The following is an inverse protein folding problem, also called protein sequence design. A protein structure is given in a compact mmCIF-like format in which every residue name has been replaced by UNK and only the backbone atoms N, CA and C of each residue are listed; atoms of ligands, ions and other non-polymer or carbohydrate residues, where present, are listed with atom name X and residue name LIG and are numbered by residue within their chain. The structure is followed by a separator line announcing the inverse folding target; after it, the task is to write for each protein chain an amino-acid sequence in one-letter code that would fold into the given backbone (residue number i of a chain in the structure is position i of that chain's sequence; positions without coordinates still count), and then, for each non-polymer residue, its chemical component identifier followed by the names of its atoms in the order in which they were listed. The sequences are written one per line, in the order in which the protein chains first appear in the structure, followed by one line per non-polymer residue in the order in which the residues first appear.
data_IF_390375631296
#
_entry.id   IF_390375631296
#
_cell.length_a   1.000
_cell.length_b   1.000
_cell.length_c   1.000
_cell.angle_alpha   90.00
_cell.angle_beta   90.00
_cell.angle_gamma   90.00
#
_symmetry.space_group_name_H-M   'P 1'
#
loop_
_entity.id
_entity.type
_entity.pdbx_description
1 polymer ?
#
# COMPACT_ATOMS: atom_id res chain seq x y z
N UNK A 1 34.05 -9.23 -3.58
CA UNK A 1 32.77 -9.39 -4.84
C UNK A 1 31.49 -9.79 -4.17
N UNK A 2 30.53 -9.29 -4.33
CA UNK A 2 29.21 -9.46 -3.77
C UNK A 2 28.48 -9.46 -5.69
N UNK A 3 27.11 -10.31 -5.16
CA UNK A 3 26.10 -10.09 -6.18
C UNK A 3 25.62 -9.07 -6.71
N UNK A 4 25.08 -8.21 -7.98
CA UNK A 4 23.93 -7.08 -7.62
C UNK A 4 22.66 -7.18 -7.24
N UNK A 5 21.92 -6.62 -6.07
CA UNK A 5 20.70 -6.97 -6.29
C UNK A 5 19.91 -7.47 -6.94
N UNK A 6 19.82 -6.78 -7.81
CA UNK A 6 18.88 -7.11 -9.29
C UNK A 6 19.31 -8.69 -9.94
N UNK A 7 20.15 -9.39 -9.47
CA UNK A 7 20.41 -10.74 -9.84
C UNK A 7 19.76 -11.35 -8.86
N UNK A 8 20.24 -11.31 -7.20
CA UNK A 8 19.43 -12.46 -6.55
C UNK A 8 18.40 -11.96 -6.30
N UNK A 9 17.02 -10.77 -6.27
CA UNK A 9 16.48 -10.29 -5.60
C UNK A 9 15.07 -11.52 -6.67
N UNK A 10 15.35 -11.51 -7.55
CA UNK A 10 14.44 -12.16 -8.44
C UNK A 10 14.42 -13.82 -8.36
N UNK A 11 15.88 -14.32 -7.64
CA UNK A 11 16.02 -15.89 -7.26
C UNK A 11 15.24 -16.01 -5.66
N UNK A 12 15.02 -14.61 -4.87
CA UNK A 12 14.21 -14.71 -3.74
C UNK A 12 12.52 -15.30 -3.95
N UNK A 13 12.19 -15.42 -5.14
CA UNK A 13 10.89 -15.80 -5.72
C UNK A 13 11.13 -17.56 -5.03
N UNK A 14 12.22 -18.21 -5.91
CA UNK A 14 12.47 -19.53 -5.96
C UNK A 14 12.80 -19.35 -4.12
N UNK A 15 13.99 -19.02 -3.62
CA UNK A 15 14.41 -19.26 -2.21
C UNK A 15 12.86 -19.17 -1.35
N UNK A 16 12.06 -18.42 -1.59
CA UNK A 16 10.35 -18.22 -0.38
C UNK A 16 10.01 -19.51 -1.07
N UNK A 17 9.36 -19.79 -1.63
CA UNK A 17 8.71 -21.19 -2.31
C UNK A 17 9.75 -22.54 -1.75
N UNK A 18 11.53 -22.41 -2.26
CA UNK A 18 11.33 -23.59 -1.26
C UNK A 18 11.74 -23.81 0.09
N UNK A 19 11.67 -22.64 0.78
CA UNK A 19 11.37 -22.72 2.23
C UNK A 19 9.75 -23.07 2.63
N UNK A 20 9.05 -22.49 1.70
CA UNK A 20 7.52 -22.81 2.04
C UNK A 20 7.67 -24.96 1.62
N UNK A 21 8.06 -24.90 0.71
CA UNK A 21 8.20 -26.82 -0.01
C UNK A 21 8.57 -27.44 1.73
N UNK A 22 9.95 -26.93 2.29
CA UNK A 22 10.73 -27.70 3.33
C UNK A 22 9.56 -27.77 4.88
N UNK A 23 8.62 -26.57 4.84
CA UNK A 23 7.85 -26.81 5.74
C UNK A 23 6.64 -27.36 5.22
N UNK A 24 5.96 -27.66 4.35
CA UNK A 24 4.88 -27.86 3.84
C UNK A 24 4.73 -29.42 3.32
N UNK A 25 5.93 -30.14 3.16
CA UNK A 25 6.26 -31.19 2.11
C UNK A 25 6.12 -31.15 1.07
N UNK A 26 6.13 -30.15 0.15
CA UNK A 26 5.79 -30.11 -1.56
C UNK A 26 7.34 -30.35 -2.06
N UNK A 27 7.33 -30.60 -3.13
CA UNK A 27 8.28 -30.65 -4.45
C UNK A 27 8.98 -29.35 -4.86
N UNK A 28 9.85 -29.33 -4.70
CA UNK A 28 10.46 -27.96 -5.30
C UNK A 28 10.33 -27.96 -6.96
N UNK A 29 10.35 -29.29 -7.24
CA UNK A 29 11.31 -29.34 -8.94
C UNK A 29 10.23 -29.53 -9.62
N UNK A 30 8.95 -30.04 -9.08
CA UNK A 30 7.60 -30.16 -9.83
C UNK A 30 7.40 -28.61 -9.91
N UNK A 31 7.58 -27.67 -9.23
CA UNK A 31 7.19 -26.14 -9.73
C UNK A 31 8.30 -25.41 -10.48
N UNK A 32 9.27 -25.74 -10.70
CA UNK A 32 10.84 -24.91 -10.83
C UNK A 32 11.54 -25.84 -11.92
N UNK A 33 11.53 -26.87 -11.93
CA UNK A 33 12.08 -27.98 -12.25
C UNK A 33 11.79 -27.26 -13.87
N UNK A 34 12.72 -28.05 -14.73
CA UNK A 34 12.95 -27.64 -16.40
C UNK A 34 11.54 -27.71 -17.24
N UNK A 35 10.62 -29.31 -16.62
CA UNK A 35 9.56 -29.75 -17.23
C UNK A 35 8.29 -29.40 -16.57
N UNK A 36 8.54 -28.98 -15.47
CA UNK A 36 7.19 -28.56 -14.78
C UNK A 36 6.24 -27.85 -15.69
N UNK A 37 4.82 -29.04 -15.14
CA UNK A 37 4.01 -27.96 -15.90
C UNK A 37 2.90 -27.54 -15.19
N UNK A 38 2.71 -26.61 -13.81
CA UNK A 38 2.50 -25.99 -12.69
C UNK A 38 2.57 -24.78 -13.85
N UNK A 39 1.77 -23.88 -13.11
CA UNK A 39 1.51 -22.31 -14.13
C UNK A 39 2.66 -21.16 -13.14
N UNK A 40 3.34 -20.61 -13.61
CA UNK A 40 4.61 -19.49 -12.68
C UNK A 40 3.78 -18.14 -13.45
N UNK A 41 2.99 -17.60 -12.42
CA UNK A 41 2.41 -16.31 -12.58
C UNK A 41 3.54 -14.99 -11.94
N UNK A 42 4.31 -13.83 -12.85
CA UNK A 42 4.47 -12.76 -11.25
C UNK A 42 3.41 -11.17 -11.66
N UNK A 43 3.01 -11.20 -10.61
CA UNK A 43 1.99 -10.32 -10.31
C UNK A 43 3.62 -8.42 -10.09
N UNK A 44 3.72 -7.86 -11.32
CA UNK A 44 4.50 -6.81 -10.91
C UNK A 44 3.99 -5.34 -11.26
N UNK A 45 5.07 -4.29 -10.69
CA UNK A 45 4.87 -3.00 -10.84
C UNK A 45 5.71 -2.87 -12.85
N UNK A 46 4.87 -2.18 -13.61
CA UNK A 46 5.72 -1.43 -14.98
C UNK A 46 6.77 -1.42 -14.80
N UNK A 47 7.21 -0.24 -13.91
CA UNK A 47 8.70 -0.14 -14.05
C UNK A 47 9.81 -0.96 -13.77
N UNK A 48 9.30 -2.61 -13.53
CA UNK A 48 10.45 -3.45 -12.99
C UNK A 48 9.93 -4.82 -14.04
N UNK A 49 9.28 -4.02 -15.28
CA UNK A 49 8.88 -5.27 -16.77
C UNK A 49 10.68 -5.82 -17.15
N UNK A 50 11.12 -4.76 -17.40
CA UNK A 50 12.38 -5.23 -17.71
C UNK A 50 13.19 -6.37 -17.36
N UNK A 51 13.10 -6.30 -16.52
CA UNK A 51 13.86 -7.57 -14.91
C UNK A 51 13.52 -8.48 -14.98
N UNK A 52 11.69 -8.68 -15.20
CA UNK A 52 11.08 -9.71 -14.92
C UNK A 52 10.68 -10.60 -16.58
N UNK A 53 10.97 -9.52 -17.64
CA UNK A 53 10.52 -9.99 -18.86
C UNK A 53 11.82 -10.53 -19.75
N UNK A 54 13.19 -9.99 -19.30
CA UNK A 54 14.35 -10.72 -20.23
C UNK A 54 15.41 -11.28 -19.13
N UNK A 55 15.69 -10.07 -18.31
CA UNK A 55 16.86 -10.73 -17.56
C UNK A 55 16.53 -12.25 -16.31
N UNK A 56 15.58 -12.35 -16.08
CA UNK A 56 15.22 -13.19 -14.97
C UNK A 56 15.06 -14.42 -16.32
N UNK A 57 14.21 -14.58 -17.06
CA UNK A 57 13.84 -15.62 -18.17
C UNK A 57 14.97 -16.36 -18.46
N UNK A 58 16.25 -15.69 -18.92
CA UNK A 58 17.30 -16.02 -19.43
C UNK A 58 18.14 -16.48 -17.91
N UNK A 59 18.31 -16.01 -17.08
CA UNK A 59 18.84 -16.78 -16.27
C UNK A 59 18.40 -17.79 -15.39
N UNK A 60 16.95 -17.70 -15.56
CA UNK A 60 16.48 -19.25 -15.12
C UNK A 60 17.08 -20.19 -16.69
N UNK A 61 16.78 -19.90 -17.90
CA UNK A 61 17.06 -20.86 -19.34
C UNK A 61 18.59 -21.15 -18.49
N UNK A 62 19.67 -20.48 -18.48
CA UNK A 62 21.05 -20.67 -18.60
C UNK A 62 21.34 -21.65 -17.26
N UNK A 63 20.43 -21.72 -16.17
CA UNK A 63 20.79 -22.80 -15.02
C UNK A 63 19.83 -23.40 -14.92
N UNK A 64 19.09 -23.65 -16.02
CA UNK A 64 18.09 -25.34 -15.72
C UNK A 64 16.97 -25.30 -15.33
N UNK A 65 16.63 -24.16 -15.01
CA UNK A 65 15.02 -24.10 -14.63
C UNK A 65 14.11 -23.64 -15.26
N UNK A 66 12.88 -23.92 -15.51
CA UNK A 66 11.62 -23.03 -16.21
C UNK A 66 11.32 -22.00 -16.65
N UNK A 67 11.28 -21.17 -16.94
CA UNK A 67 10.44 -19.92 -17.04
C UNK A 67 8.74 -19.56 -16.29
N UNK A 68 8.93 -17.99 -16.00
CA UNK A 68 7.70 -18.15 -16.27
C UNK A 68 6.56 -18.13 -17.17
N UNK A 69 4.80 -18.09 -16.69
CA UNK A 69 3.95 -18.82 -17.83
C UNK A 69 3.65 -17.74 -18.31
N UNK A 70 3.13 -16.76 -17.32
CA UNK A 70 3.41 -15.26 -17.40
C UNK A 70 3.50 -13.96 -16.40
N UNK A 71 3.64 -13.08 -17.09
CA UNK A 71 3.61 -11.63 -16.35
C UNK A 71 2.47 -10.86 -16.28
N UNK A 72 2.02 -10.63 -14.95
CA UNK A 72 0.99 -9.43 -15.04
C UNK A 72 1.54 -8.30 -14.45
N UNK A 73 1.58 -7.77 -15.34
CA UNK A 73 2.49 -5.66 -14.89
C UNK A 73 0.82 -5.05 -14.71
N UNK A 74 0.88 -3.75 -13.39
CA UNK A 74 0.23 -3.16 -13.36
C UNK A 74 0.83 -1.67 -13.35
N UNK A 75 -0.10 -0.97 -13.83
CA UNK A 75 0.34 0.41 -13.42
C UNK A 75 0.41 1.13 -12.18
N UNK A 76 0.93 2.39 -12.02
CA UNK A 76 0.93 2.85 -11.10
C UNK A 76 -0.36 3.18 -10.22
N UNK A 77 -0.13 3.33 -9.13
CA UNK A 77 -1.46 4.23 -8.34
C UNK A 77 -0.54 6.28 -7.97
N UNK A 78 -1.70 6.91 -8.56
CA UNK A 78 -1.90 8.33 -8.27
C UNK A 78 -3.01 8.02 -7.51
N UNK A 79 -3.30 9.73 -7.03
CA UNK A 79 -4.02 10.06 -5.53
C UNK A 79 -4.55 11.39 -6.30
N UNK A 80 -5.70 11.56 -6.86
CA UNK A 80 -6.27 12.60 -7.29
C UNK A 80 -5.95 12.98 -8.91
N UNK A 81 -5.48 12.15 -9.44
CA UNK A 81 -4.70 12.49 -10.67
C UNK A 81 -3.44 12.35 -10.53
N UNK A 82 -3.25 12.94 -9.44
CA UNK A 82 -1.60 13.21 -8.96
C UNK A 82 -0.38 12.02 -8.58
N UNK A 83 0.22 12.29 -9.13
CA UNK A 83 1.51 11.27 -8.46
C UNK A 83 1.52 11.15 -6.80
N UNK A 84 1.89 10.54 -5.68
CA UNK A 84 2.11 10.39 -4.30
C UNK A 84 2.82 11.10 -3.45
N UNK A 85 2.48 11.87 -2.74
CA UNK A 85 3.38 12.72 -2.49
C UNK A 85 3.32 13.09 -0.96
N UNK A 86 4.73 13.26 -0.37
CA UNK A 86 4.58 13.80 1.06
C UNK A 86 3.93 15.03 1.54
N UNK A 87 4.45 15.68 0.80
CA UNK A 87 4.32 17.24 1.13
C UNK A 87 2.98 17.67 1.08
N UNK A 88 1.55 16.26 -0.04
CA UNK A 88 0.38 16.98 -0.24
C UNK A 88 -0.17 15.96 0.31
N UNK A 89 -0.04 14.92 1.69
CA UNK A 89 -0.53 13.74 2.14
C UNK A 89 -1.09 13.05 1.46
N UNK A 90 -0.82 13.26 0.00
CA UNK A 90 -0.98 11.48 -1.07
C UNK A 90 -0.40 10.24 -0.69
N UNK A 91 0.87 10.54 -0.07
CA UNK A 91 1.62 9.26 0.85
C UNK A 91 1.00 8.84 1.49
N UNK A 92 -0.17 7.84 1.36
CA UNK A 92 -0.79 7.13 2.09
C UNK A 92 -0.08 5.48 2.45
N UNK A 93 0.34 5.75 3.64
CA UNK A 93 0.26 4.39 3.89
C UNK A 93 -0.65 3.46 4.39
N UNK A 94 0.01 2.01 4.06
CA UNK A 94 -1.21 0.70 4.38
C UNK A 94 -1.34 0.85 5.72
N UNK A 95 -0.53 1.09 6.59
CA UNK A 95 -0.60 1.44 8.07
C UNK A 95 -1.00 2.58 8.24
N UNK A 96 -1.02 3.97 8.00
CA UNK A 96 -1.82 4.94 8.07
C UNK A 96 -3.28 4.85 7.47
N UNK A 97 -3.63 4.02 6.67
CA UNK A 97 -5.04 3.85 6.03
C UNK A 97 -5.75 3.10 7.49
N UNK A 98 -4.72 1.95 7.63
CA UNK A 98 -5.92 1.04 8.56
C UNK A 98 -6.14 1.75 9.78
N UNK A 99 -5.07 2.69 10.40
CA UNK A 99 -5.28 3.39 11.65
C UNK A 99 -6.43 4.26 11.68
N UNK A 100 -6.84 4.54 10.32
CA UNK A 100 -8.02 5.88 10.26
C UNK A 100 -9.47 5.30 9.65
N UNK A 101 -9.07 4.30 8.72
CA UNK A 101 -10.45 3.89 7.74
C UNK A 101 -10.60 2.31 8.73
N UNK A 102 -9.69 1.66 8.92
CA UNK A 102 -9.96 0.56 9.46
C UNK A 102 -10.91 -0.31 9.49
N UNK A 103 -10.66 -0.35 7.82
CA UNK A 103 -11.46 -1.20 6.89
C UNK A 103 -10.29 -1.69 5.83
N UNK A 104 -9.99 -2.85 5.40
CA UNK A 104 -9.38 -2.85 4.26
C UNK A 104 -10.67 -3.69 2.49
N UNK A 105 -11.69 -3.79 2.91
CA UNK A 105 -12.21 -4.10 2.13
C UNK A 105 -12.68 -3.01 1.27
N UNK A 106 -12.50 -1.62 1.70
CA UNK A 106 -13.17 -0.28 1.43
C UNK A 106 -11.78 -0.56 0.28
N UNK A 107 -11.20 -0.49 0.53
CA UNK A 107 -9.55 -0.27 -0.52
C UNK A 107 -9.50 -1.45 -1.67
N UNK A 108 -9.81 -2.67 -1.07
CA UNK A 108 -10.06 -3.93 -1.65
C UNK A 108 -10.94 -3.85 -3.12
N UNK A 109 -12.02 -3.24 -2.58
CA UNK A 109 -13.51 -3.07 -3.41
C UNK A 109 -12.83 -1.93 -4.70
N UNK A 110 -12.44 -0.75 -3.81
CA UNK A 110 -12.34 0.31 -5.18
C UNK A 110 -11.42 0.18 -6.10
N UNK A 111 -10.23 -0.50 -5.83
CA UNK A 111 -8.78 -0.63 -6.63
C UNK A 111 -9.89 -2.25 -7.73
N UNK A 112 -10.61 -3.22 -7.25
CA UNK A 112 -10.44 -4.08 -8.04
C UNK A 112 -12.10 -3.66 -9.13
N UNK A 113 -12.73 -1.98 -8.53
CA UNK A 113 -13.46 -1.10 -9.50
C UNK A 113 -12.52 -0.98 -10.33
N UNK A 114 -10.96 -0.37 -10.44
CA UNK A 114 -10.63 0.14 -11.02
C UNK A 114 -9.53 -0.77 -11.88
N UNK A 115 -9.38 -2.23 -11.56
CA UNK A 115 -8.41 -3.10 -12.30
C UNK A 115 -8.86 -3.55 -13.31
N UNK A 116 -8.04 -3.73 -14.64
CA UNK A 116 -8.66 -4.59 -15.45
C UNK A 116 -7.41 -5.52 -16.12
N UNK A 117 -7.35 -6.26 -17.71
CA UNK A 117 -6.24 -6.72 -17.67
C UNK A 117 -5.40 -6.04 -18.40
N UNK A 118 -5.84 -4.47 -18.41
CA UNK A 118 -4.30 -3.96 -18.69
C UNK A 118 -3.39 -3.05 -17.74
N UNK A 119 -2.01 -2.67 -18.17
CA UNK A 119 -1.65 -1.98 -17.65
C UNK A 119 -1.50 -0.71 -17.48
N UNK A 120 -3.05 -0.05 -17.24
CA UNK A 120 -3.30 1.50 -17.06
C UNK A 120 -2.68 1.76 -15.18
N UNK A 121 -2.41 3.07 -15.27
CA UNK A 121 -2.47 3.69 -14.25
C UNK A 121 -3.78 3.73 -13.57
N UNK A 122 -4.22 2.95 -12.12
CA UNK A 122 -5.06 3.53 -11.25
C UNK A 122 -4.76 5.00 -10.22
N UNK A 123 -5.88 5.32 -9.90
CA UNK A 123 -6.31 6.83 -9.74
C UNK A 123 -7.24 6.59 -8.39
N UNK A 124 -6.32 6.64 -7.08
CA UNK A 124 -7.45 7.03 -6.03
C UNK A 124 -8.04 8.39 -5.56
N UNK A 125 -8.90 8.42 -6.59
CA UNK A 125 -9.71 9.74 -6.21
C UNK A 125 -10.54 9.62 -4.67
N UNK A 126 -10.30 10.57 -4.24
CA UNK A 126 -10.76 10.51 -2.63
C UNK A 126 -12.22 10.50 -2.24
N UNK A 127 -13.02 11.39 -3.33
CA UNK A 127 -14.41 12.01 -3.33
C UNK A 127 -15.27 10.58 -4.05
N UNK A 128 -14.66 10.32 -5.14
CA UNK A 128 -15.11 8.68 -5.80
C UNK A 128 -15.52 7.49 -4.74
N UNK A 129 -14.11 7.37 -4.11
CA UNK A 129 -13.91 6.61 -3.35
C UNK A 129 -14.79 6.34 -1.99
N UNK A 130 -15.04 7.08 -1.42
CA UNK A 130 -16.26 7.03 -0.10
C UNK A 130 -17.27 7.08 -1.01
N UNK A 131 -17.82 8.04 -2.12
CA UNK A 131 -19.45 7.56 -3.03
C UNK A 131 -19.39 6.38 -3.62
N UNK A 132 -18.65 6.03 -4.07
CA UNK A 132 -18.44 4.59 -4.84
C UNK A 132 -18.63 3.23 -3.38
N UNK A 133 -18.01 3.27 -2.80
CA UNK A 133 -17.76 2.21 -1.47
C UNK A 133 -18.95 2.85 -1.22
N UNK A 134 -19.63 3.77 -0.97
CA UNK A 134 -20.92 3.80 0.01
C UNK A 134 -21.84 3.38 -0.46
N UNK A 135 -22.15 4.02 -2.08
CA UNK A 135 -23.39 3.64 -3.18
C UNK A 135 -23.29 2.42 -3.29
N UNK A 136 -22.03 1.33 -3.50
CA UNK A 136 -22.46 -0.30 -4.01
C UNK A 136 -22.35 -0.69 -2.67
N UNK A 137 -21.09 -1.14 -1.66
CA UNK A 137 -21.36 -1.94 -0.66
C UNK A 137 -22.36 -1.59 -0.18
N UNK A 138 -22.90 -0.82 0.28
CA UNK A 138 -23.54 0.12 1.64
C UNK A 138 -24.99 -0.09 0.58
N UNK A 139 -25.01 0.66 -0.18
CA UNK A 139 -26.54 1.16 -0.65
C UNK A 139 -27.17 -0.14 -1.95
N UNK A 140 -26.33 -0.91 -2.29
CA UNK A 140 -26.70 -1.78 -3.37
C UNK A 140 -26.64 -3.20 -2.15
N UNK A 141 -25.55 -3.47 -2.36
CA UNK A 141 -25.15 -5.38 -2.19
C UNK A 141 -25.84 -5.38 -0.08
N UNK A 142 -25.37 -4.85 0.70
CA UNK A 142 -25.81 -4.75 2.08
C UNK A 142 -27.08 -4.61 2.63
N UNK A 143 -27.82 -3.31 1.36
CA UNK A 143 -28.98 -3.22 1.98
C UNK A 143 -29.89 -4.08 1.20
N UNK A 144 -29.71 -5.52 0.67
CA UNK A 144 -30.51 -6.43 0.55
C UNK A 144 -30.81 -7.23 1.57
N UNK A 145 -29.45 -7.60 2.17
CA UNK A 145 -29.71 -8.68 3.61
C UNK A 145 -30.46 -8.07 4.62
N UNK A 146 -29.60 -6.22 4.94
CA UNK A 146 -30.39 -5.53 5.83
C UNK A 146 -31.91 -5.12 5.91
N UNK A 147 -32.35 -4.86 4.31
CA UNK A 147 -33.69 -5.01 4.23
C UNK A 147 -34.76 -6.22 4.40
N UNK A 148 -33.92 -7.52 4.12
CA UNK A 148 -34.52 -8.97 3.80
C UNK A 148 -34.47 -9.53 5.48
N UNK A 149 -33.76 -9.64 5.45
CA UNK A 149 -33.47 -10.84 6.65
C UNK A 149 -34.15 -10.55 8.39
N UNK A 150 -34.64 -9.25 8.35
CA UNK A 150 -34.80 -8.99 9.82
C UNK A 150 -36.98 -9.63 9.64
N UNK A 151 -37.54 -9.71 7.97
CA UNK A 151 -38.39 -9.86 7.82
C UNK A 151 -38.47 -12.27 7.97
N UNK A 152 -37.68 -12.51 7.55
CA UNK A 152 -37.52 -14.28 7.47
C UNK A 152 -37.29 -14.75 9.31
N UNK A 153 -36.25 -13.57 9.62
CA UNK A 153 -35.95 -14.20 11.13
C UNK A 153 -37.26 -14.10 12.09
N UNK A 154 -38.00 -12.60 11.81
CA UNK A 154 -38.76 -12.30 12.77
C UNK A 154 -39.93 -13.20 12.36
N UNK A 155 -40.82 -13.45 11.36
CA UNK A 155 -42.08 -13.91 10.80
C UNK A 155 -41.79 -15.60 10.38
N UNK A 156 -40.74 -16.20 10.26
CA UNK A 156 -40.54 -17.34 9.80
C UNK A 156 -39.64 -18.10 10.29
N UNK A 157 -39.21 -17.99 11.71
CA UNK A 157 -37.71 -18.12 12.09
C UNK A 157 -36.92 -18.82 11.70
N UNK A 158 -36.53 -17.70 10.74
CA UNK A 158 -35.13 -17.73 10.08
C UNK A 158 -35.32 -18.29 8.30
N UNK A 159 -36.51 -19.28 8.12
CA UNK A 159 -36.58 -20.09 7.44
C UNK A 159 -37.08 -19.54 6.33
N UNK A 160 -36.17 -20.16 5.27
CA UNK A 160 -36.16 -19.49 3.82
C UNK A 160 -37.35 -20.29 2.77
N UNK A 161 -37.95 -19.59 1.93
CA UNK A 161 -39.22 -20.35 1.06
C UNK A 161 -37.81 -21.19 0.01
N UNK A 162 -38.25 -22.24 0.09
CA UNK A 162 -37.20 -23.28 -0.51
C UNK A 162 -37.52 -23.13 -2.63
N UNK A 163 -36.39 -23.20 -3.31
CA UNK A 163 -36.80 -22.59 -4.72
C UNK A 163 -37.70 -23.44 -5.37
N UNK A 164 -38.10 -24.84 -5.10
CA UNK A 164 -39.20 -25.72 -5.70
C UNK A 164 -40.50 -24.86 -6.09
N UNK A 165 -41.14 -24.44 -4.44
CA UNK A 165 -41.81 -23.25 -4.23
C UNK A 165 -42.26 -22.31 -5.27
N UNK A 166 -41.46 -21.70 -5.64
CA UNK A 166 -41.32 -20.32 -6.45
C UNK A 166 -42.19 -20.54 -7.92
N UNK A 167 -43.35 -19.33 -8.30
CA UNK A 167 -43.60 -19.54 -9.08
C UNK A 167 -42.66 -19.50 -10.89
N UNK A 168 -43.03 -19.55 -11.96
CA UNK A 168 -41.94 -19.73 -12.84
C UNK A 168 -41.49 -18.09 -13.06
N UNK A 169 -41.76 -17.31 -12.85
CA UNK A 169 -41.08 -15.62 -12.93
C UNK A 169 -40.50 -15.64 -11.63
N UNK A 170 -40.99 -16.43 -10.55
CA UNK A 170 -40.02 -16.13 -9.33
C UNK A 170 -38.96 -17.51 -9.50
N UNK A 171 -38.46 -17.69 -10.08
CA UNK A 171 -37.16 -18.81 -10.27
C UNK A 171 -36.07 -17.79 -11.32
N UNK A 172 -36.48 -17.14 -11.92
CA UNK A 172 -35.74 -16.09 -12.56
C UNK A 172 -34.61 -15.15 -11.85
N UNK A 173 -35.16 -14.59 -11.38
CA UNK A 173 -33.99 -13.63 -10.02
C UNK A 173 -33.00 -14.46 -9.96
N UNK A 174 -33.29 -15.67 -9.31
CA UNK A 174 -32.02 -16.69 -8.39
C UNK A 174 -31.48 -16.86 -9.60
N UNK A 175 -32.11 -17.36 -11.17
CA UNK A 175 -31.02 -17.63 -12.12
C UNK A 175 -30.66 -17.28 -12.85
N UNK A 176 -30.87 -15.63 -12.75
CA UNK A 176 -30.27 -14.25 -13.21
C UNK A 176 -29.20 -14.25 -12.42
N UNK A 177 -28.89 -14.59 -11.44
CA UNK A 177 -28.19 -14.51 -10.59
C UNK A 177 -26.86 -15.72 -11.02
N UNK A 178 -27.37 -16.57 -10.65
CA UNK A 178 -26.40 -17.83 -11.13
C UNK A 178 -25.99 -17.66 -12.71
N UNK A 179 -26.88 -17.21 -13.15
CA UNK A 179 -26.10 -17.23 -14.91
C UNK A 179 -24.71 -16.29 -15.23
N UNK A 180 -24.85 -15.80 -14.16
CA UNK A 180 -23.77 -14.59 -14.23
C UNK A 180 -22.38 -15.49 -14.13
N UNK A 181 -22.54 -16.41 -13.20
CA UNK A 181 -21.78 -17.15 -13.00
C UNK A 181 -20.16 -17.18 -14.10
N UNK A 182 -20.55 -17.59 -15.14
CA UNK A 182 -19.80 -18.02 -16.23
C UNK A 182 -19.15 -16.33 -16.89
N UNK A 183 -19.43 -15.34 -16.96
CA UNK A 183 -18.84 -14.41 -17.02
C UNK A 183 -18.12 -13.66 -15.99
N UNK A 184 -18.41 -14.10 -14.77
CA UNK A 184 -17.51 -13.45 -13.65
C UNK A 184 -16.76 -14.47 -13.57
N UNK A 185 -16.38 -15.53 -13.68
CA UNK A 185 -15.22 -16.41 -13.74
C UNK A 185 -14.04 -16.27 -14.45
N UNK A 186 -14.93 -16.01 -16.07
CA UNK A 186 -14.13 -15.55 -16.85
C UNK A 186 -13.09 -14.34 -16.73
N UNK A 187 -14.48 -13.05 -16.34
CA UNK A 187 -13.55 -11.59 -16.07
C UNK A 187 -12.54 -12.07 -14.64
N UNK A 188 -12.76 -12.82 -13.89
CA UNK A 188 -11.68 -13.05 -12.44
C UNK A 188 -10.47 -13.60 -13.40
N UNK A 189 -10.42 -14.71 -13.47
CA UNK A 189 -9.51 -15.39 -14.66
C UNK A 189 -8.22 -14.41 -15.68
N UNK A 190 -9.20 -13.37 -16.39
CA UNK A 190 -9.40 -12.30 -17.21
C UNK A 190 -8.41 -11.48 -16.67
N UNK A 191 -8.53 -11.23 -15.29
CA UNK A 191 -7.90 -10.46 -14.26
C UNK A 191 -8.47 -8.90 -14.55
N UNK A 192 -9.98 -8.71 -14.92
CA UNK A 192 -10.91 -7.77 -15.58
C UNK A 192 -11.78 -7.45 -14.30
N UNK A 193 -11.41 -7.54 -12.77
CA UNK A 193 -11.91 -7.03 -12.19
C UNK A 193 -13.04 -6.02 -12.10
N UNK A 194 -13.08 -4.75 -12.07
CA UNK A 194 -13.76 -3.74 -12.87
C UNK A 194 -15.39 -4.43 -13.71
N UNK A 195 -14.75 -5.57 -14.97
CA UNK A 195 -15.89 -6.15 -14.91
C UNK A 195 -16.65 -6.87 -14.16
N UNK A 196 -16.21 -7.66 -12.89
CA UNK A 196 -16.68 -8.84 -12.28
C UNK A 196 -17.76 -7.74 -11.62
N UNK A 197 -17.14 -6.58 -10.68
CA UNK A 197 -18.12 -5.67 -9.93
C UNK A 197 -18.92 -5.23 -10.64
N UNK A 198 -19.20 -4.69 -12.02
CA UNK A 198 -20.14 -4.30 -12.76
C UNK A 198 -21.22 -5.87 -13.24
N UNK A 199 -21.15 -6.48 -12.96
CA UNK A 199 -21.71 -7.06 -13.60
C UNK A 199 -22.64 -7.68 -12.01
N UNK A 200 -21.95 -8.30 -11.15
CA UNK A 200 -22.18 -8.04 -9.66
C UNK A 200 -23.27 -7.36 -9.14
N UNK A 201 -22.89 -6.00 -9.58
CA UNK A 201 -23.52 -4.83 -9.05
C UNK A 201 -24.90 -4.58 -9.83
N UNK A 202 -24.70 -5.26 -10.96
CA UNK A 202 -25.85 -4.68 -11.79
C UNK A 202 -26.80 -6.15 -11.63
N UNK A 203 -26.58 -7.26 -11.16
CA UNK A 203 -27.46 -7.99 -10.63
C UNK A 203 -28.01 -8.00 -9.01
N UNK A 204 -26.97 -6.82 -8.53
CA UNK A 204 -27.32 -6.37 -7.18
C UNK A 204 -28.75 -5.32 -7.36
N UNK A 205 -28.46 -4.60 -8.47
CA UNK A 205 -29.58 -3.59 -8.42
C UNK A 205 -30.89 -3.99 -9.36
N UNK A 206 -31.04 -5.26 -10.07
CA UNK A 206 -31.86 -5.92 -10.48
C UNK A 206 -32.65 -6.92 -9.32
N UNK A 207 -31.72 -7.25 -7.94
CA UNK A 207 -32.31 -7.59 -6.75
C UNK A 207 -33.09 -6.30 -5.90
N UNK A 208 -32.71 -5.42 -5.73
CA UNK A 208 -33.03 -4.30 -5.03
C UNK A 208 -34.54 -3.96 -5.74
N UNK A 209 -34.75 -3.51 -7.00
CA UNK A 209 -35.91 -3.30 -7.70
C UNK A 209 -36.80 -4.46 -7.56
N UNK A 210 -36.64 -5.66 -7.63
CA UNK A 210 -37.28 -6.76 -7.18
C UNK A 210 -38.07 -6.43 -5.97
N UNK A 211 -37.07 -6.68 -5.14
CA UNK A 211 -37.58 -6.11 -3.52
C UNK A 211 -38.35 -5.20 -3.22
N UNK A 212 -37.96 -3.82 -4.16
CA UNK A 212 -38.69 -2.53 -3.69
C UNK A 212 -39.96 -2.48 -4.76
N UNK A 213 -40.12 -3.18 -5.54
CA UNK A 213 -41.75 -3.36 -6.80
C UNK A 213 -42.22 -4.36 -6.04
N UNK A 214 -42.06 -5.57 -5.20
CA UNK A 214 -42.57 -6.28 -3.92
C UNK A 214 -43.65 -5.56 -2.83
N UNK A 215 -42.86 -4.65 -2.58
CA UNK A 215 -43.34 -3.88 -1.16
C UNK A 215 -43.07 -4.82 -0.31
N UNK A 216 -42.47 -5.27 1.04
CA UNK A 216 -42.31 -5.97 1.85
C UNK A 216 -42.71 -5.64 3.37
N UNK A 217 -42.73 -4.27 3.33
CA UNK A 217 -43.37 -3.61 4.41
C UNK A 217 -44.89 -3.37 4.10
N UNK A 218 -45.42 -3.67 3.13
CA UNK A 218 -46.70 -3.30 3.26
C UNK A 218 -47.29 -5.00 3.32
N UNK A 219 -46.96 -5.91 2.54
CA UNK A 219 -47.40 -7.09 2.89
C UNK A 219 -46.72 -7.70 4.20
N UNK A 220 -45.75 -7.29 5.00
CA UNK A 220 -45.65 -7.67 6.18
C UNK A 220 -46.98 -7.17 7.65
N UNK A 221 -48.26 -6.23 6.66
CA UNK A 221 -49.08 -5.83 7.57
C UNK A 221 -50.58 -6.69 7.07
N UNK A 222 -50.07 -7.76 5.83
CA UNK A 222 -51.23 -8.44 5.74
C UNK A 222 -50.93 -9.93 6.09
N UNK A 223 -51.87 -10.89 7.03
CA UNK A 223 -51.62 -12.32 7.52
C UNK A 223 -52.18 -13.05 6.82
N UNK A 224 -52.86 -12.77 5.39
CA UNK A 224 -53.27 -13.62 4.40
C UNK A 224 -52.45 -13.45 3.65
N UNK A 225 -51.32 -12.62 2.84
CA UNK A 225 -50.05 -13.24 2.02
C UNK A 225 -49.10 -13.00 3.17
N UNK A 226 -48.81 -13.69 3.66
CA UNK A 226 -47.54 -14.28 4.72
C UNK A 226 -46.83 -15.17 3.79
N UNK A 227 -47.15 -15.91 2.88
CA UNK A 227 -46.11 -16.67 2.34
C UNK A 227 -45.96 -16.12 1.11
N UNK A 228 -46.15 -14.70 0.54
CA UNK A 228 -45.72 -14.46 -0.43
C UNK A 228 -44.48 -13.09 -0.01
N UNK A 229 -44.37 -13.27 1.25
CA UNK A 229 -43.35 -11.79 2.20
C UNK A 229 -42.41 -13.03 2.37
N UNK A 230 -42.58 -14.11 2.59
CA UNK A 230 -41.59 -15.24 2.51
C UNK A 230 -40.60 -15.29 1.56
N UNK A 231 -41.67 -15.62 0.30
CA UNK A 231 -40.87 -15.93 -1.19
C UNK A 231 -40.10 -14.17 -1.51
N UNK A 232 -40.50 -13.08 -1.22
CA UNK A 232 -39.93 -12.07 -1.81
C UNK A 232 -39.04 -12.42 -0.60
N UNK A 233 -38.48 -12.40 0.15
CA UNK A 233 -37.38 -11.94 1.32
C UNK A 233 -36.23 -13.12 1.28
N UNK A 234 -36.80 -14.43 0.91
CA UNK A 234 -36.01 -15.44 0.69
C UNK A 234 -35.65 -15.41 -0.33
N UNK A 235 -35.99 -15.10 -1.52
CA UNK A 235 -35.58 -14.68 -3.23
C UNK A 235 -34.47 -13.98 -3.26
N UNK A 236 -34.88 -12.71 -2.28
CA UNK A 236 -33.72 -11.74 -2.01
C UNK A 236 -32.35 -12.11 -0.99
N UNK A 237 -32.56 -13.09 -0.19
CA UNK A 237 -31.49 -13.44 0.49
C UNK A 237 -30.66 -14.69 0.09
N UNK A 238 -31.30 -15.52 -1.05
CA UNK A 238 -30.52 -16.75 -2.10
C UNK A 238 -29.89 -15.71 -2.99
N UNK A 239 -30.49 -14.24 -3.73
CA UNK A 239 -29.24 -13.64 -4.42
C UNK A 239 -27.99 -13.07 -4.04
N UNK A 240 -28.70 -12.44 -2.58
CA UNK A 240 -27.90 -12.07 -1.81
C UNK A 240 -26.68 -12.97 -1.52
N UNK A 241 -26.92 -14.58 -1.11
CA UNK A 241 -25.99 -15.60 -1.28
C UNK A 241 -24.97 -15.59 -2.45
N UNK A 242 -25.64 -15.95 -3.59
CA UNK A 242 -24.88 -15.96 -4.58
C UNK A 242 -24.08 -14.83 -4.93
N UNK A 243 -24.47 -13.17 -4.54
CA UNK A 243 -23.63 -12.13 -4.66
C UNK A 243 -22.49 -12.27 -3.69
N UNK A 244 -22.45 -12.88 -2.79
CA UNK A 244 -21.13 -12.62 -1.63
C UNK A 244 -20.41 -13.97 -2.01
N UNK A 245 -21.01 -15.58 -2.90
CA UNK A 245 -20.07 -16.35 -3.53
C UNK A 245 -19.37 -15.05 -4.21
N UNK A 246 -20.09 -14.77 -5.30
CA UNK A 246 -18.79 -13.89 -6.24
C UNK A 246 -17.42 -12.98 -5.57
N UNK A 247 -18.18 -12.08 -4.72
CA UNK A 247 -17.56 -11.04 -3.94
C UNK A 247 -16.50 -11.40 -3.04
N UNK A 248 -15.92 -12.67 -2.42
CA UNK A 248 -15.66 -13.51 -1.65
C UNK A 248 -13.90 -13.13 -1.88
N UNK A 249 -13.26 -13.36 -2.98
CA UNK A 249 -11.96 -13.26 -3.89
C UNK A 249 -11.78 -11.32 -3.13
N UNK A 250 -12.81 -10.44 -3.58
CA UNK A 250 -12.64 -8.99 -3.66
C UNK A 250 -12.56 -9.09 -2.17
N UNK A 251 -13.26 -9.27 -1.65
CA UNK A 251 -14.04 -8.64 -0.02
C UNK A 251 -13.83 -9.88 0.70
N UNK A 252 -13.05 -10.48 1.03
CA UNK A 252 -12.97 -11.71 1.70
C UNK A 252 -13.31 -11.55 3.47
N UNK A 253 -13.17 -11.05 4.23
CA UNK A 253 -13.28 -10.61 5.34
C UNK A 253 -14.91 -9.94 5.49
N UNK A 254 -15.92 -9.37 4.92
CA UNK A 254 -17.02 -9.12 4.48
C UNK A 254 -17.36 -10.37 4.34
N UNK A 255 -17.55 -10.85 3.01
CA UNK A 255 -17.96 -12.46 2.76
C UNK A 255 -18.04 -13.14 3.59
N UNK A 256 -16.71 -13.11 4.56
CA UNK A 256 -16.79 -14.37 5.86
C UNK A 256 -17.81 -14.15 6.49
N UNK A 257 -17.77 -12.88 7.07
CA UNK A 257 -19.10 -12.67 7.78
C UNK A 257 -20.33 -12.57 7.41
N UNK A 258 -20.53 -12.79 5.92
CA UNK A 258 -21.77 -13.19 5.81
C UNK A 258 -21.92 -14.59 5.73
N UNK A 259 -21.26 -15.01 5.19
CA UNK A 259 -21.04 -16.96 5.24
C UNK A 259 -21.26 -17.58 7.08
N UNK A 260 -20.79 -16.95 7.95
CA UNK A 260 -20.68 -17.24 9.12
C UNK A 260 -21.69 -16.83 10.07
N UNK A 261 -22.50 -15.45 9.84
CA UNK A 261 -22.85 -14.74 11.18
C UNK A 261 -24.28 -14.90 10.41
N UNK A 262 -24.40 -14.56 8.91
CA UNK A 262 -25.99 -14.87 8.16
C UNK A 262 -26.65 -16.36 7.99
N UNK A 263 -25.77 -16.77 7.30
CA UNK A 263 -25.61 -17.70 6.38
C UNK A 263 -25.29 -19.33 7.38
N UNK A 264 -24.45 -19.43 8.36
CA UNK A 264 -24.24 -20.04 9.29
C UNK A 264 -23.23 -21.53 8.83
N UNK A 265 -22.19 -20.49 7.81
CA UNK A 265 -21.46 -21.49 7.40
C UNK A 265 -20.30 -21.86 8.57
N UNK A 266 -19.54 -22.80 8.51
CA UNK A 266 -18.33 -23.14 9.40
C UNK A 266 -17.00 -22.06 8.91
N UNK A 267 -17.32 -21.97 7.45
CA UNK A 267 -15.98 -21.36 6.63
C UNK A 267 -16.71 -20.18 5.58
N UNK A 268 -15.73 -19.50 5.12
CA UNK A 268 -15.79 -18.48 4.18
C UNK A 268 -16.63 -19.46 2.58
N UNK A 269 -17.24 -18.30 2.11
CA UNK A 269 -17.46 -18.90 0.42
C UNK A 269 -16.35 -19.43 -0.39
N UNK A 270 -16.94 -20.47 -1.02
CA UNK A 270 -16.40 -20.75 -2.42
C UNK A 270 -17.29 -20.86 -3.71
N UNK A 271 -16.05 -21.36 -4.59
CA UNK A 271 -17.13 -21.43 -5.73
C UNK A 271 -18.19 -22.55 -5.75
N UNK A 272 -17.84 -23.48 -5.24
CA UNK A 272 -19.17 -24.65 -5.52
C UNK A 272 -20.49 -24.16 -4.47
N UNK A 273 -20.65 -23.03 -3.42
CA UNK A 273 -21.45 -22.62 -2.65
C UNK A 273 -22.25 -22.31 -3.77
N UNK A 274 -22.42 -21.89 -4.89
CA UNK A 274 -23.79 -21.38 -6.16
C UNK A 274 -24.06 -22.64 -6.60
N UNK A 275 -23.85 -24.25 -5.91
CA UNK A 275 -24.53 -25.67 -6.60
C UNK A 275 -25.62 -25.40 -5.89
N UNK A 276 -25.75 -24.86 -4.28
CA UNK A 276 -26.50 -25.24 -2.91
C UNK A 276 -26.67 -24.16 -2.44
N UNK A 277 -28.04 -23.55 -2.29
CA UNK A 277 -28.58 -22.34 -1.90
C UNK A 277 -29.13 -22.59 -0.53
N UNK A 278 -29.17 -21.82 0.56
CA UNK A 278 -29.42 -22.43 1.95
C UNK A 278 -30.91 -22.19 2.57
N UNK A 279 -31.25 -22.85 3.51
CA UNK A 279 -32.66 -22.89 3.96
C UNK A 279 -33.01 -22.19 4.72
N UNK A 280 -32.14 -21.66 5.49
CA UNK A 280 -32.35 -20.88 6.56
C UNK A 280 -31.26 -20.00 6.96
N UNK A 281 -31.13 -18.85 7.65
CA UNK A 281 -30.13 -17.40 8.37
C UNK A 281 -30.61 -17.50 9.61
N UNK A 282 -29.38 -16.59 9.99
CA UNK A 282 -29.16 -16.52 11.40
C UNK A 282 -30.05 -15.06 11.49
N UNK A 283 -30.04 -14.66 12.57
CA UNK A 283 -30.73 -12.96 12.98
C UNK A 283 -29.25 -12.01 12.75
N UNK A 284 -29.55 -11.12 11.44
CA UNK A 284 -28.89 -9.89 10.44
C UNK A 284 -28.16 -9.51 11.89
N UNK A 285 -26.87 -9.40 10.98
CA UNK A 285 -26.07 -8.18 12.25
C UNK A 285 -25.45 -6.68 11.37
N UNK A 286 -25.44 -6.24 11.90
CA UNK A 286 -24.55 -5.30 10.66
C UNK A 286 -23.31 -5.17 11.03
N UNK A 287 -23.05 -5.24 9.02
CA UNK A 287 -22.14 -5.67 8.55
C UNK A 287 -20.68 -4.35 8.26
N UNK A 288 -21.17 -3.51 7.70
CA UNK A 288 -20.33 -2.27 7.44
C UNK A 288 -20.99 -1.01 7.64
N UNK A 289 -20.37 0.35 7.63
CA UNK A 289 -20.19 1.08 8.43
C UNK A 289 -19.99 2.26 6.81
N UNK A 290 -20.83 3.40 6.44
CA UNK A 290 -20.33 4.08 5.87
C UNK A 290 -19.39 4.64 6.11
N UNK A 291 -19.17 5.12 5.08
CA UNK A 291 -17.06 6.24 4.71
C UNK A 291 -17.80 7.52 4.76
N UNK A 292 -17.58 8.32 6.15
CA UNK A 292 -17.46 9.48 6.26
C UNK A 292 -16.54 10.23 5.61
N UNK A 293 -17.03 11.21 5.06
CA UNK A 293 -16.10 12.25 4.54
C UNK A 293 -14.97 12.92 5.64
N UNK A 294 -15.11 12.95 6.87
CA UNK A 294 -14.49 13.21 8.28
C UNK A 294 -13.31 12.11 8.03
N UNK A 295 -13.37 10.87 7.83
CA UNK A 295 -12.72 9.64 8.18
C UNK A 295 -11.66 10.13 7.17
N UNK A 296 -12.24 10.16 5.72
CA UNK A 296 -10.97 10.88 4.48
C UNK A 296 -10.27 12.02 4.70
N UNK A 297 -10.93 12.98 5.68
CA UNK A 297 -10.21 14.09 5.69
C UNK A 297 -8.96 13.70 7.07
N UNK A 298 -9.09 13.35 8.47
CA UNK A 298 -8.74 12.66 9.19
C UNK A 298 -7.49 12.11 8.40
N UNK A 299 -7.62 11.15 7.25
CA UNK A 299 -6.44 10.03 6.85
C UNK A 299 -5.65 11.30 5.92
N UNK A 300 -6.03 11.99 5.09
CA UNK A 300 -5.14 12.96 4.63
C UNK A 300 -4.40 14.03 5.57
N UNK A 301 -4.55 14.33 6.72
CA UNK A 301 -4.40 15.49 7.90
C UNK A 301 -3.16 14.61 8.23
N UNK A 302 -3.04 13.45 8.69
CA UNK A 302 -2.23 12.32 9.08
C UNK A 302 -0.96 11.61 8.45
N UNK A 303 -1.25 12.56 7.01
CA UNK A 303 -0.22 11.90 5.73
C UNK A 303 0.34 13.21 5.47
N UNK A 304 -0.08 14.59 5.78
CA UNK A 304 0.50 15.66 6.05
C UNK A 304 1.34 15.89 7.21
N UNK A 305 0.54 15.71 8.58
CA UNK A 305 1.65 15.99 9.57
C UNK A 305 2.82 15.30 9.89
N UNK A 306 2.92 13.87 9.38
CA UNK A 306 4.14 12.71 8.92
C UNK A 306 5.09 13.12 8.59
N UNK A 307 5.08 15.05 8.65
CA UNK A 307 6.63 15.50 7.97
C UNK A 307 6.81 16.19 9.15
N UNK A 308 6.66 16.07 10.27
CA UNK A 308 6.79 16.25 11.79
C UNK A 308 8.18 14.76 11.79
N UNK A 309 9.13 15.35 12.35
CA UNK A 309 10.48 14.30 12.04
C UNK A 309 10.22 13.32 13.30
N UNK A 310 9.67 12.61 12.99
CA UNK A 310 9.69 11.26 13.92
C UNK A 310 10.84 10.35 13.70
N UNK A 311 11.90 10.18 14.72
CA UNK A 311 12.78 9.29 14.68
C UNK A 311 12.53 7.75 14.34
N UNK A 312 13.42 7.66 13.39
CA UNK A 312 13.93 6.25 13.15
C UNK A 312 15.08 6.18 11.65
N UNK A 313 16.00 6.37 12.01
CA UNK A 313 16.62 5.69 10.24
C UNK A 313 16.73 4.61 10.11
N UNK A 314 17.14 4.15 9.19
CA UNK A 314 18.03 4.60 7.89
C UNK A 314 17.63 4.46 6.82
N UNK A 315 18.33 5.18 5.86
CA UNK A 315 18.69 5.40 4.33
C UNK A 315 18.13 4.71 3.13
N UNK A 316 17.47 6.16 2.17
CA UNK A 316 18.12 6.10 0.91
C UNK A 316 17.81 7.66 0.57
N UNK A 317 18.79 8.12 -0.07
CA UNK A 317 18.99 9.46 -0.36
C UNK A 317 18.33 10.38 -0.70
N UNK A 318 18.48 11.78 0.29
CA UNK A 318 18.40 12.76 0.46
C UNK A 318 18.27 13.60 -0.97
N UNK A 319 16.99 13.97 -1.36
CA UNK A 319 17.02 15.77 -1.36
C UNK A 319 16.75 16.56 -1.05
N UNK A 320 17.25 17.22 -0.03
CA UNK A 320 17.17 18.39 1.02
C UNK A 320 16.00 19.03 0.86
N UNK A 321 14.77 19.79 1.70
CA UNK A 321 14.10 20.85 1.22
C UNK A 321 14.71 21.94 0.87
N UNK A 322 14.13 22.17 -0.27
CA UNK A 322 14.54 23.82 -1.05
C UNK A 322 14.47 24.69 0.27
N UNK A 323 15.98 25.73 0.78
CA UNK A 323 15.84 26.62 1.62
C UNK A 323 16.18 27.84 1.07
N UNK A 324 14.79 28.82 1.59
CA UNK A 324 15.16 30.22 0.61
C UNK A 324 16.38 31.11 0.89
N UNK A 325 16.72 31.98 -0.20
CA UNK A 325 18.11 32.61 0.12
C UNK A 325 18.60 33.14 1.25
N UNK A 326 17.31 33.73 1.77
CA UNK A 326 17.30 34.13 3.73
C UNK A 326 17.95 33.47 4.43
N UNK A 327 17.42 31.81 3.93
CA UNK A 327 17.55 31.05 4.94
C UNK A 327 19.14 30.85 5.09
N UNK A 328 19.67 30.62 3.56
CA UNK A 328 21.11 30.76 3.51
C UNK A 328 22.07 32.27 3.83
N UNK A 329 21.55 33.07 3.56
CA UNK A 329 22.15 34.59 3.80
C UNK A 329 21.97 34.53 5.93
N UNK A 330 21.14 33.77 6.52
CA UNK A 330 21.19 33.44 8.01
C UNK A 330 22.82 32.67 8.57
N UNK A 331 23.30 32.16 7.47
CA UNK A 331 25.10 31.27 7.51
C UNK A 331 26.26 32.47 7.66
N UNK A 332 26.93 32.57 8.60
CA UNK A 332 28.10 33.58 8.58
C UNK A 332 29.04 32.81 8.01
N UNK A 333 29.39 32.18 6.55
CA UNK A 333 30.70 31.42 5.67
C UNK A 333 31.45 32.28 5.77
N UNK A 334 32.66 31.77 6.27
CA UNK A 334 34.47 32.61 5.82
C UNK A 334 34.99 31.58 5.69
N UNK A 335 36.56 32.47 5.29
CA UNK A 335 37.46 31.60 4.81
C UNK A 335 38.42 31.73 5.83
N UNK A 336 38.91 30.37 6.67
CA UNK A 336 39.93 30.79 7.25
C UNK A 336 40.96 29.92 6.96
N UNK A 337 42.52 30.36 7.64
CA UNK A 337 43.65 29.99 7.58
C UNK A 337 44.04 28.90 8.37
N UNK A 338 44.00 27.46 8.44
CA UNK A 338 44.60 26.35 9.39
C UNK A 338 45.94 26.68 9.89
N UNK A 339 45.88 27.69 11.69
CA UNK A 339 47.59 28.03 11.67
C UNK A 339 47.90 27.00 12.43
N UNK A 340 46.89 25.73 12.92
CA UNK A 340 47.75 24.73 14.09
C UNK A 340 46.76 23.84 13.55
N UNK A 341 47.35 22.74 13.55
CA UNK A 341 47.26 21.15 14.01
C UNK A 341 47.21 20.00 14.16
N UNK A 342 46.29 19.93 15.56
CA UNK A 342 46.71 18.54 16.72
C UNK A 342 45.80 17.29 16.71
N UNK A 343 46.92 16.40 16.86
CA UNK A 343 45.75 15.38 17.40
C UNK A 343 45.25 14.94 18.76
N UNK A 344 44.13 14.47 18.89
CA UNK A 344 43.09 14.55 20.10
C UNK A 344 43.33 13.16 20.72
N UNK A 345 43.72 13.36 21.95
CA UNK A 345 44.31 12.47 23.00
C UNK A 345 42.94 11.89 22.89
N UNK A 346 42.84 10.21 22.79
CA UNK A 346 41.47 9.28 23.24
C UNK A 346 40.57 9.59 22.40
N UNK A 347 40.62 10.64 20.86
CA UNK A 347 39.49 10.53 19.91
C UNK A 347 39.84 9.82 18.51
N UNK A 348 39.61 8.80 17.95
CA UNK A 348 40.07 7.99 16.69
C UNK A 348 39.58 8.76 15.89
N UNK A 349 39.14 9.85 15.60
CA UNK A 349 38.36 10.57 14.72
C UNK A 349 38.31 12.03 14.59
N UNK A 350 38.77 12.51 15.70
CA UNK A 350 39.29 14.03 15.43
C UNK A 350 40.05 14.71 15.11
N UNK A 351 40.56 15.33 15.05
CA UNK A 351 41.39 16.79 14.83
C UNK A 351 41.54 17.86 15.23
N UNK A 352 42.20 18.37 16.43
CA UNK A 352 41.98 20.42 16.88
C UNK A 352 42.23 20.27 15.36
N UNK A 353 42.06 21.88 15.17
CA UNK A 353 42.24 22.82 14.43
C UNK A 353 42.22 23.93 15.04
N UNK A 354 43.26 24.69 15.24
CA UNK A 354 43.29 26.39 15.45
C UNK A 354 43.33 27.18 13.88
N UNK A 355 42.30 27.86 13.54
CA UNK A 355 41.83 28.52 12.75
C UNK A 355 41.61 30.47 12.87
N UNK A 356 42.31 30.74 11.78
CA UNK A 356 42.68 32.23 11.57
C UNK A 356 41.88 32.78 10.49
N UNK A 357 40.72 33.61 11.20
CA UNK A 357 39.87 34.58 10.27
C UNK A 357 39.84 35.96 10.09
N UNK A 358 41.36 36.06 9.91
CA UNK A 358 42.10 37.40 9.80
C UNK A 358 42.48 38.39 10.88
N UNK A 359 42.74 38.06 12.14
CA UNK A 359 43.12 38.15 13.22
C UNK A 359 42.97 37.78 14.42
N UNK A 360 41.27 36.47 14.79
CA UNK A 360 40.37 36.22 15.11
C UNK A 360 40.71 34.45 14.91
N UNK A 361 41.18 33.96 16.10
CA UNK A 361 41.84 32.62 16.03
C UNK A 361 40.26 32.00 16.72
N UNK A 362 40.42 30.43 15.82
CA UNK A 362 39.00 29.60 16.97
C UNK A 362 39.57 28.30 16.87
N UNK A 363 38.93 27.46 17.81
CA UNK A 363 39.30 26.18 18.07
C UNK A 363 37.90 25.15 17.16
N UNK A 364 38.63 24.43 16.47
CA UNK A 364 37.98 23.56 16.00
C UNK A 364 38.28 21.77 15.71
N UNK A 365 37.32 21.44 16.40
CA UNK A 365 37.74 19.57 16.32
C UNK A 365 36.71 19.74 14.83
N UNK A 366 37.79 18.71 13.74
CA UNK A 366 37.38 17.97 13.07
C UNK A 366 37.25 16.79 12.77
N UNK A 367 35.87 16.10 12.65
CA UNK A 367 36.23 14.61 11.93
C UNK A 367 37.05 13.97 10.77
N UNK A 368 38.17 14.60 10.50
CA UNK A 368 38.64 14.56 9.30
C UNK A 368 40.01 13.46 9.40
N UNK A 369 40.48 13.17 10.66
CA UNK A 369 41.37 12.42 10.83
C UNK A 369 42.26 11.17 9.96
N UNK A 370 41.15 10.18 9.65
CA UNK A 370 41.26 9.23 8.58
C UNK A 370 41.60 9.48 7.04
N UNK A 371 41.35 10.69 7.05
CA UNK A 371 42.30 11.32 5.49
C UNK A 371 43.10 12.36 5.31
N UNK A 372 43.56 13.03 6.60
CA UNK A 372 44.34 13.56 6.74
C UNK A 372 45.02 13.90 7.94
N UNK A 373 46.66 13.58 7.53
CA UNK A 373 47.43 13.84 9.07
C UNK A 373 47.62 15.72 9.14
N UNK A 374 47.81 16.09 10.48
CA UNK A 374 48.04 17.34 10.94
C UNK A 374 48.53 18.21 10.24
N UNK A 375 50.07 17.79 10.00
CA UNK A 375 51.00 18.37 9.29
C UNK A 375 50.36 18.55 8.17
N UNK A 376 49.81 17.80 7.24
CA UNK A 376 49.34 18.46 5.57
C UNK A 376 48.20 19.58 5.68
N UNK A 377 47.78 19.82 6.97
CA UNK A 377 46.67 20.94 6.98
C UNK A 377 47.34 22.20 7.07
N UNK A 378 47.96 22.66 8.28
CA UNK A 378 48.64 24.03 8.43
C UNK A 378 49.10 24.47 7.50
N UNK A 379 48.91 26.34 6.89
CA UNK A 379 48.94 26.83 6.00
C UNK A 379 47.55 26.84 5.13
N UNK A 380 47.09 26.05 5.24
CA UNK A 380 45.62 25.68 3.81
C UNK A 380 44.81 26.66 4.42
N UNK A 381 44.08 26.75 3.51
CA UNK A 381 42.74 27.86 3.42
C UNK A 381 41.76 26.81 3.39
N UNK A 382 40.54 27.33 4.17
CA UNK A 382 39.05 26.38 4.07
C UNK A 382 38.34 26.90 4.56
N UNK A 383 37.21 26.77 4.05
CA UNK A 383 35.50 27.08 4.04
C UNK A 383 35.14 26.89 6.07
N UNK A 384 34.77 27.69 6.94
CA UNK A 384 34.30 27.79 7.99
C UNK A 384 32.75 28.35 8.16
N UNK A 385 31.98 27.97 9.09
CA UNK A 385 30.86 28.32 9.45
C UNK A 385 31.01 29.37 10.97
N UNK A 386 31.05 30.43 10.68
CA UNK A 386 31.56 31.47 11.77
C UNK A 386 30.54 31.87 13.23
N UNK A 387 28.87 31.62 12.43
CA UNK A 387 28.09 31.76 13.62
C UNK A 387 28.03 30.86 14.24
N UNK A 388 28.24 29.63 13.97
CA UNK A 388 27.84 28.51 15.03
C UNK A 388 27.68 28.28 16.27
N UNK A 389 26.59 28.34 17.23
CA UNK A 389 26.50 28.23 18.63
C UNK A 389 27.71 27.38 18.60
N UNK A 390 28.85 27.71 20.23
CA UNK A 390 29.98 26.66 20.17
C UNK A 390 29.64 25.35 21.39
N UNK A 391 29.64 24.71 20.75
CA UNK A 391 29.81 22.95 20.88
C UNK A 391 31.03 22.53 22.48
N UNK A 392 30.45 22.50 23.61
CA UNK A 392 31.21 22.09 24.20
C UNK A 392 31.48 20.29 24.06
N UNK A 393 32.71 19.97 23.47
CA UNK A 393 33.09 18.54 23.71
C UNK A 393 33.72 18.21 24.96
N UNK A 394 34.37 16.97 24.88
CA UNK A 394 35.01 16.20 26.45
C UNK A 394 36.08 16.67 26.10
N UNK A 395 36.79 17.43 24.97
CA UNK A 395 38.02 17.55 24.59
C UNK A 395 38.57 18.99 24.34
N UNK A 396 37.41 20.03 24.90
CA UNK A 396 37.57 21.64 24.49
C UNK A 396 36.26 21.94 24.09
N UNK A 397 36.15 23.53 23.74
CA UNK A 397 34.83 23.74 22.89
C UNK A 397 35.49 23.78 21.67
N UNK A 398 34.21 23.95 20.74
CA UNK A 398 34.47 24.30 19.30
C UNK A 398 33.58 25.21 18.87
N UNK A 399 34.08 26.37 18.56
CA UNK A 399 33.93 27.25 17.88
C UNK A 399 33.32 27.88 16.56
N UNK A 400 33.41 26.88 15.87
CA UNK A 400 32.69 26.81 14.74
C UNK A 400 33.27 25.81 13.84
N UNK A 401 32.88 25.44 12.47
CA UNK A 401 32.82 24.09 11.87
C UNK A 401 33.44 24.58 10.62
N UNK A 402 34.36 23.01 10.15
CA UNK A 402 34.95 23.23 8.46
C UNK A 402 34.28 22.31 7.98
N UNK A 403 34.03 23.06 6.92
CA UNK A 403 33.30 22.00 5.65
C UNK A 403 33.96 21.19 5.03
N UNK A 404 33.85 19.98 4.81
CA UNK A 404 34.19 19.12 3.88
C UNK A 404 32.64 18.09 3.06
N UNK A 405 33.56 17.62 2.01
CA UNK A 405 32.61 17.04 0.88
C UNK A 405 33.26 15.27 1.25
N UNK A 406 32.22 14.55 0.98
CA UNK A 406 32.35 12.66 0.94
C UNK A 406 31.99 12.02 1.94
N UNK A 407 32.18 10.71 1.25
CA UNK A 407 31.21 9.62 2.17
C UNK A 407 31.54 8.87 3.61
N UNK A 408 32.33 9.64 4.11
CA UNK A 408 33.65 9.73 5.47
C UNK A 408 34.87 8.40 5.19
N UNK A 409 35.47 8.98 6.69
CA UNK A 409 36.69 7.38 6.52
C UNK A 409 37.78 8.28 5.86
N UNK A 410 38.52 7.53 4.51
CA UNK A 410 39.34 8.49 3.22
C UNK A 410 38.98 9.14 2.61
N UNK A 411 37.27 9.11 2.23
CA UNK A 411 36.45 9.77 1.22
C UNK A 411 36.47 10.80 1.86
N UNK A 412 37.15 11.73 2.56
CA UNK A 412 36.64 12.91 3.07
C UNK A 412 37.70 13.93 2.67
N UNK A 413 37.33 15.30 1.91
CA UNK A 413 38.01 16.64 0.70
C UNK A 413 36.99 17.56 1.52
N UNK A 414 38.43 18.18 2.02
CA UNK A 414 38.18 19.59 2.93
C UNK A 414 37.99 20.63 1.64
N UNK A 415 37.05 21.32 1.83
CA UNK A 415 36.72 22.55 0.99
C UNK A 415 37.52 23.46 0.48
N UNK A 416 38.45 24.10 -0.21
CA UNK A 416 39.05 24.94 -0.15
C UNK A 416 38.91 26.46 -0.85
N UNK A 417 39.41 27.64 -1.06
CA UNK A 417 39.14 28.52 -1.79
C UNK A 417 39.64 28.81 -3.44
N UNK A 418 39.36 29.25 -4.22
CA UNK A 418 40.85 29.07 -5.29
C UNK A 418 41.40 30.77 -4.66
N UNK A 419 42.73 30.33 -5.56
CA UNK A 419 43.65 31.47 -5.32
C UNK A 419 43.50 32.99 -5.30
N UNK A 420 43.93 33.59 -4.22
CA UNK A 420 44.09 34.88 -3.50
C UNK A 420 42.88 35.06 -2.77
N UNK A 421 42.09 34.43 -2.53
CA UNK A 421 41.82 34.35 -1.19
C UNK A 421 41.78 34.45 0.18
N UNK A 422 41.63 35.19 1.36
CA UNK A 422 42.22 35.97 2.53
C UNK A 422 41.58 35.53 3.08
N UNK A 423 41.81 35.41 4.74
CA UNK A 423 41.42 34.88 5.89
C UNK A 423 40.64 35.63 6.04
N UNK A 424 39.20 35.43 6.71
CA UNK A 424 38.24 36.53 7.14
C UNK A 424 37.27 36.92 5.82
N UNK A 425 37.63 36.62 4.69
CA UNK A 425 36.48 36.84 4.01
C UNK A 425 35.36 35.80 4.13
N UNK A 426 34.14 36.45 3.03
CA UNK A 426 32.85 36.26 3.47
C UNK A 426 32.28 35.50 2.07
N UNK A 427 32.09 34.23 2.66
CA UNK A 427 31.78 33.66 1.04
C UNK A 427 30.18 33.62 1.10
N UNK A 428 29.67 33.98 -0.17
CA UNK A 428 28.42 34.48 -0.62
C UNK A 428 27.55 33.72 -1.58
#
# INVERSE_FOLDING_TARGET
KYFYVWLDAPIGYMASFKNLCERAELDFEAYWGPTSKAELHHFIGKDILYFHALFWPALLHYSGYRTPSRIFAHGFLTVNGEKMSKSRGTFITARSYLDHINNPEYLRYYYAVKLNGTMEDIDLNRADFASRVNADLIGKYINIASRAAGFITRRFDGELAAPVHFPEDARRLIQNSLDAAGPIAENYEGRNYGAVLREVMRVADTVNQYFDRHQPWILEKDTVRKGELQLVCSKSLHAFYVLSVYLAPILPNLTERVARDLFGLDRGFNWRDLDTLPARIRPYRHLITRIEPKTIEALVAANRESLEPGTIAPAAAHASETITVDDFGKIDLRIARIVNAEHVDGADKLVKLTVDLGGAQRTVFAGIKSAYAPEQLIGRLTVVVANLVPRKMRFGISESMVLAAGAGGKDIFLLNPDEGAQPGMRVK
#
